data_IF_940345465197
#
_entry.id   IF_940345465197
#
_cell.length_a   1.000
_cell.length_b   1.000
_cell.length_c   1.000
_cell.angle_alpha   90.00
_cell.angle_beta   90.00
_cell.angle_gamma   90.00
#
_symmetry.space_group_name_H-M   'P 1'
#
loop_
_entity.id
_entity.type
_entity.pdbx_description
1 polymer ?
#
# COMPACT_ATOMS: atom_id res chain seq x y z
N UNK A 1 -32.29 28.09 5.87
CA UNK A 1 -30.83 27.07 6.64
C UNK A 1 -30.86 26.84 7.67
N UNK A 2 -30.75 25.51 8.31
CA UNK A 2 -30.46 24.42 9.15
C UNK A 2 -30.10 23.37 9.07
N UNK A 3 -28.53 22.95 9.15
CA UNK A 3 -28.41 21.13 9.19
C UNK A 3 -28.00 21.18 10.55
N UNK A 4 -27.91 20.45 11.57
CA UNK A 4 -27.97 20.50 13.10
C UNK A 4 -28.15 18.58 12.62
N UNK A 5 -26.62 18.30 13.07
CA UNK A 5 -26.04 17.76 13.65
C UNK A 5 -26.91 16.48 13.94
N UNK A 6 -26.23 15.16 13.50
CA UNK A 6 -26.35 13.83 14.17
C UNK A 6 -25.30 13.30 13.98
N UNK A 7 -24.50 12.89 15.12
CA UNK A 7 -23.50 12.00 15.45
C UNK A 7 -23.82 10.64 15.85
N UNK A 8 -24.53 9.10 15.81
CA UNK A 8 -24.53 8.67 16.51
C UNK A 8 -24.67 6.60 16.36
N UNK A 9 -23.18 6.57 16.83
CA UNK A 9 -23.61 5.05 16.80
C UNK A 9 -23.18 4.32 15.77
N UNK A 10 -22.42 2.78 15.51
CA UNK A 10 -21.95 2.16 16.90
C UNK A 10 -21.11 0.51 16.36
N UNK A 11 -19.87 0.34 16.86
CA UNK A 11 -19.85 -0.94 16.79
C UNK A 11 -19.04 -1.69 18.34
N UNK A 12 -20.31 -2.53 18.71
CA UNK A 12 -19.53 -2.95 19.52
C UNK A 12 -18.97 -3.93 19.86
N UNK A 13 -17.72 -4.70 20.97
CA UNK A 13 -16.49 -5.55 20.81
C UNK A 13 -17.59 -7.20 20.38
N UNK A 14 -17.74 -7.93 19.70
CA UNK A 14 -17.98 -9.26 19.64
C UNK A 14 -16.42 -10.30 20.03
N UNK A 15 -16.97 -10.39 21.40
CA UNK A 15 -15.78 -11.78 21.69
C UNK A 15 -15.68 -13.32 21.50
N UNK A 16 -15.23 -14.05 21.42
CA UNK A 16 -14.12 -15.62 21.75
C UNK A 16 -15.55 -16.11 20.84
N UNK A 17 -15.25 -17.06 19.86
CA UNK A 17 -15.35 -18.59 19.80
C UNK A 17 -14.22 -19.44 19.76
N UNK A 18 -13.49 -20.45 20.35
CA UNK A 18 -12.91 -21.34 20.42
C UNK A 18 -13.58 -22.65 20.09
N UNK A 19 -13.15 -23.38 18.95
CA UNK A 19 -13.52 -24.44 18.92
C UNK A 19 -12.66 -25.17 18.02
N UNK A 20 -12.31 -26.50 18.77
CA UNK A 20 -11.87 -28.13 17.88
C UNK A 20 -10.67 -27.76 17.37
N UNK A 21 -9.37 -28.77 17.85
CA UNK A 21 -8.85 -29.55 16.45
C UNK A 21 -9.55 -30.98 16.34
N UNK A 22 -9.21 -31.78 15.50
CA UNK A 22 -8.41 -32.76 15.59
C UNK A 22 -7.31 -33.12 14.08
N UNK A 23 -5.97 -33.58 14.86
CA UNK A 23 -5.33 -33.94 13.98
C UNK A 23 -5.57 -35.37 12.87
N UNK A 24 -5.30 -35.70 12.39
CA UNK A 24 -4.52 -36.56 11.82
C UNK A 24 -2.99 -36.88 11.80
N UNK A 25 -2.26 -38.11 11.93
CA UNK A 25 -1.04 -38.78 11.72
C UNK A 25 -0.74 -39.21 10.72
N UNK A 26 0.67 -38.83 10.10
CA UNK A 26 1.49 -40.08 9.97
C UNK A 26 2.63 -39.46 8.81
N UNK A 27 3.59 -39.69 9.55
CA UNK A 27 4.95 -40.37 8.70
C UNK A 27 4.93 -40.62 7.10
N UNK A 28 5.97 -39.74 6.37
CA UNK A 28 6.72 -40.43 5.61
C UNK A 28 7.92 -39.44 5.15
N UNK A 29 9.27 -39.78 5.83
CA UNK A 29 10.11 -39.25 5.12
C UNK A 29 10.44 -39.76 4.10
N UNK A 30 10.50 -39.20 2.73
CA UNK A 30 10.67 -39.01 1.48
C UNK A 30 12.45 -39.18 1.61
N UNK A 31 12.57 -40.43 0.98
CA UNK A 31 14.01 -40.57 0.91
C UNK A 31 14.53 -39.75 -0.41
N UNK A 32 15.75 -39.11 -0.42
CA UNK A 32 16.64 -38.49 -1.28
C UNK A 32 16.90 -39.75 -2.16
N UNK A 33 15.98 -39.81 -3.36
CA UNK A 33 16.64 -40.98 -3.98
C UNK A 33 17.57 -40.26 -4.87
N UNK A 34 18.75 -40.48 -5.04
CA UNK A 34 20.11 -40.01 -6.00
C UNK A 34 19.86 -41.22 -6.98
N UNK A 35 19.10 -39.94 -8.13
CA UNK A 35 18.80 -40.94 -9.47
C UNK A 35 19.75 -40.24 -10.47
N UNK A 36 21.32 -40.80 -10.26
CA UNK A 36 22.09 -41.16 -11.61
C UNK A 36 21.89 -41.58 -12.52
N UNK A 37 21.43 -40.94 -13.41
CA UNK A 37 20.84 -41.78 -14.49
C UNK A 37 21.98 -41.65 -15.62
N UNK A 38 22.50 -43.11 -15.61
CA UNK A 38 23.44 -43.26 -16.85
C UNK A 38 23.22 -43.50 -17.83
N UNK A 39 22.92 -42.40 -18.59
CA UNK A 39 22.97 -42.73 -19.95
C UNK A 39 24.06 -43.52 -21.09
N UNK A 40 23.93 -44.64 -20.98
CA UNK A 40 24.95 -45.67 -22.14
C UNK A 40 23.82 -45.58 -23.57
N UNK A 41 24.82 -44.68 -24.52
CA UNK A 41 24.10 -44.68 -26.07
C UNK A 41 24.68 -43.37 -26.52
N UNK A 42 24.83 -43.39 -27.90
CA UNK A 42 25.74 -42.39 -28.54
C UNK A 42 24.37 -41.63 -29.55
N UNK A 43 23.64 -41.02 -28.53
CA UNK A 43 23.34 -39.73 -28.64
C UNK A 43 23.66 -38.52 -29.03
N UNK A 44 23.06 -37.60 -30.32
CA UNK A 44 23.56 -36.46 -30.59
C UNK A 44 23.25 -35.41 -29.47
N UNK A 45 23.83 -34.87 -28.77
CA UNK A 45 24.29 -33.71 -27.86
C UNK A 45 23.11 -32.53 -28.55
N UNK A 46 21.76 -32.43 -28.94
CA UNK A 46 21.10 -31.80 -28.69
C UNK A 46 21.22 -30.55 -27.86
N UNK A 47 22.22 -29.76 -27.91
CA UNK A 47 22.16 -28.42 -27.50
C UNK A 47 21.02 -27.84 -26.69
N UNK A 48 20.43 -28.03 -25.71
CA UNK A 48 18.73 -27.41 -25.32
C UNK A 48 19.59 -25.84 -25.28
N UNK A 49 19.13 -24.96 -26.44
CA UNK A 49 19.33 -23.51 -26.38
C UNK A 49 19.09 -22.79 -25.04
N UNK A 50 19.90 -22.49 -24.81
CA UNK A 50 19.69 -21.36 -23.45
C UNK A 50 18.58 -20.37 -23.46
N UNK A 51 17.24 -20.32 -22.94
CA UNK A 51 16.62 -19.25 -23.07
C UNK A 51 16.99 -17.94 -23.40
N UNK A 52 16.70 -16.94 -24.02
CA UNK A 52 17.82 -15.91 -24.29
C UNK A 52 17.66 -15.08 -23.41
N UNK A 53 18.57 -14.47 -22.64
CA UNK A 53 18.75 -13.18 -21.55
C UNK A 53 17.31 -12.40 -21.64
N UNK A 54 17.07 -12.26 -20.63
CA UNK A 54 15.71 -11.19 -21.10
C UNK A 54 16.18 -9.98 -21.23
N UNK A 55 15.60 -9.41 -22.33
CA UNK A 55 16.39 -7.82 -22.97
C UNK A 55 16.59 -6.57 -22.28
N UNK A 56 17.41 -6.03 -22.28
CA UNK A 56 17.55 -4.96 -21.66
C UNK A 56 16.51 -4.38 -20.87
N UNK A 57 15.65 -3.67 -22.48
CA UNK A 57 14.50 -3.12 -22.08
C UNK A 57 13.36 -3.72 -21.42
N UNK A 58 13.45 -5.32 -21.26
CA UNK A 58 12.23 -5.31 -19.87
C UNK A 58 12.75 -5.82 -18.53
N UNK A 59 13.98 -5.04 -18.62
CA UNK A 59 14.68 -5.67 -17.12
C UNK A 59 14.51 -3.99 -16.34
N UNK A 60 14.59 -2.39 -17.50
CA UNK A 60 14.25 -1.49 -17.28
C UNK A 60 12.85 -1.14 -16.87
N UNK A 61 11.72 -1.51 -17.15
CA UNK A 61 10.42 -1.71 -17.26
C UNK A 61 9.96 -2.54 -15.98
N UNK A 62 10.57 -3.30 -15.07
CA UNK A 62 10.14 -4.20 -14.11
C UNK A 62 10.43 -3.57 -12.79
N UNK A 63 12.40 -2.68 -12.90
CA UNK A 63 13.09 -1.84 -12.28
C UNK A 63 12.08 -0.59 -11.70
N UNK A 64 11.46 -0.06 -12.74
CA UNK A 64 10.69 1.09 -12.54
C UNK A 64 9.14 0.88 -12.13
N UNK A 65 8.54 -0.23 -11.98
CA UNK A 65 7.57 -0.66 -11.96
C UNK A 65 7.48 -0.99 -10.11
N UNK A 66 8.89 -1.80 -9.89
CA UNK A 66 9.63 -2.11 -8.44
C UNK A 66 9.34 -0.43 -7.45
N UNK A 67 10.13 0.11 -8.01
CA UNK A 67 10.26 1.75 -7.79
C UNK A 67 8.74 2.25 -7.49
N UNK A 68 8.04 2.31 -8.26
CA UNK A 68 6.43 2.69 -8.31
C UNK A 68 5.62 2.30 -6.99
N UNK A 69 6.24 0.84 -6.94
CA UNK A 69 5.00 0.35 -5.86
C UNK A 69 5.77 0.52 -4.57
N UNK A 70 7.10 0.98 -4.37
CA UNK A 70 7.98 1.14 -3.29
C UNK A 70 7.65 2.58 -3.04
N UNK A 71 7.29 3.63 -3.88
CA UNK A 71 7.25 4.84 -3.89
C UNK A 71 5.47 5.08 -3.15
N UNK A 72 4.80 3.87 -3.41
CA UNK A 72 3.15 4.28 -3.17
C UNK A 72 3.33 3.77 -1.58
N UNK A 73 3.68 2.48 -1.26
CA UNK A 73 3.72 2.05 0.21
C UNK A 73 4.45 3.63 1.18
N UNK A 74 5.95 3.69 0.48
CA UNK A 74 6.62 4.58 1.27
C UNK A 74 5.81 6.53 1.79
N UNK A 75 5.38 6.90 0.68
CA UNK A 75 4.75 7.51 0.58
C UNK A 75 3.55 7.68 1.44
N UNK A 76 2.28 6.69 1.41
CA UNK A 76 1.55 6.23 2.43
C UNK A 76 2.19 6.11 3.51
N UNK A 77 2.85 5.84 4.16
CA UNK A 77 3.27 5.49 5.53
C UNK A 77 4.09 6.80 6.15
N UNK A 78 4.57 7.47 4.78
CA UNK A 78 5.29 8.74 5.43
C UNK A 78 4.09 9.90 5.75
N UNK A 79 2.63 9.51 4.99
CA UNK A 79 1.82 10.48 4.73
C UNK A 79 0.65 10.37 6.68
N UNK A 80 0.60 9.28 7.05
CA UNK A 80 0.40 9.09 8.08
C UNK A 80 0.90 9.48 9.38
N UNK A 81 2.64 9.37 9.45
CA UNK A 81 3.33 9.39 10.00
C UNK A 81 3.51 11.34 9.94
N UNK A 82 3.20 12.18 9.25
CA UNK A 82 3.66 13.42 8.76
C UNK A 82 1.71 13.88 9.58
N UNK A 83 0.59 13.35 9.53
CA UNK A 83 -0.48 13.38 9.70
C UNK A 83 -0.69 13.56 11.53
N UNK A 84 0.35 12.34 11.96
CA UNK A 84 0.28 12.12 13.19
C UNK A 84 0.77 13.12 13.56
N UNK A 85 2.03 14.27 13.21
CA UNK A 85 2.75 15.42 13.46
C UNK A 85 2.06 16.60 13.39
N UNK A 86 0.52 16.28 12.47
CA UNK A 86 -0.09 17.49 12.20
C UNK A 86 -0.86 17.83 13.41
N UNK A 87 -1.36 16.34 13.89
CA UNK A 87 -2.50 15.75 15.35
C UNK A 87 -1.87 16.84 16.64
N UNK A 88 -0.34 16.48 16.67
CA UNK A 88 0.39 17.20 17.54
C UNK A 88 0.87 18.56 17.96
N UNK A 89 1.25 18.79 16.73
CA UNK A 89 1.38 20.45 15.99
C UNK A 89 0.06 20.93 16.07
N UNK A 90 -0.82 20.95 16.02
CA UNK A 90 -2.73 21.80 16.32
C UNK A 90 -3.14 21.58 17.70
N UNK A 91 -2.59 20.29 18.67
CA UNK A 91 -2.52 20.12 19.32
C UNK A 91 -4.64 20.43 20.27
N UNK A 92 -5.24 20.11 19.13
CA UNK A 92 -6.61 20.57 19.49
C UNK A 92 -6.96 21.91 19.37
N UNK A 93 -6.26 22.91 18.96
CA UNK A 93 -6.06 24.79 18.95
C UNK A 93 -7.30 24.74 17.58
N UNK A 94 -7.52 24.01 16.69
CA UNK A 94 -8.51 24.50 15.76
C UNK A 94 -8.85 22.91 14.85
N UNK A 95 -10.67 23.06 15.58
CA UNK A 95 -11.16 21.84 14.67
C UNK A 95 -11.51 21.65 13.50
N UNK A 96 -11.17 22.71 12.87
CA UNK A 96 -11.27 22.53 11.25
C UNK A 96 -9.97 21.49 10.51
N UNK A 97 -8.68 21.54 11.35
CA UNK A 97 -7.62 21.10 11.59
C UNK A 97 -7.79 19.30 11.79
N UNK A 98 -8.42 19.40 12.83
CA UNK A 98 -8.57 18.00 13.19
C UNK A 98 -9.97 17.16 12.64
N UNK A 99 -10.85 18.31 11.61
CA UNK A 99 -11.90 17.55 10.35
C UNK A 99 -11.15 16.53 9.37
N UNK A 100 -10.08 17.76 8.93
CA UNK A 100 -9.59 17.49 7.40
C UNK A 100 -7.91 16.15 7.89
N UNK A 101 -7.48 16.29 9.51
CA UNK A 101 -6.38 15.45 9.63
C UNK A 101 -6.91 13.72 9.26
N UNK A 102 -8.02 13.87 10.06
CA UNK A 102 -9.71 12.51 10.38
C UNK A 102 -9.73 12.24 8.56
N UNK A 103 -9.96 13.28 8.16
CA UNK A 103 -10.49 12.57 6.78
C UNK A 103 -9.40 12.76 5.81
N UNK A 104 -8.21 12.76 6.06
CA UNK A 104 -6.90 12.34 5.52
C UNK A 104 -6.63 11.31 5.61
N UNK A 105 -6.38 10.48 7.40
CA UNK A 105 -6.15 8.97 8.08
C UNK A 105 -7.31 8.32 7.50
N UNK A 106 -8.19 8.73 6.95
CA UNK A 106 -9.27 7.77 6.57
C UNK A 106 -8.75 6.97 5.03
N UNK A 107 -8.51 8.08 4.49
CA UNK A 107 -7.95 8.48 2.88
C UNK A 107 -7.04 7.66 2.92
N UNK A 108 -5.68 7.86 3.49
CA UNK A 108 -4.59 6.75 3.83
C UNK A 108 -4.91 5.40 4.35
N UNK A 109 -5.62 5.46 5.28
CA UNK A 109 -5.92 3.68 5.57
C UNK A 109 -6.49 3.45 4.52
N UNK A 110 -7.26 3.37 4.17
CA UNK A 110 -8.69 2.97 2.59
C UNK A 110 -7.53 2.50 1.47
N UNK A 111 -6.37 3.67 1.18
CA UNK A 111 -4.96 3.26 0.46
C UNK A 111 -4.36 1.92 0.51
N UNK A 112 -3.94 2.09 1.85
CA UNK A 112 -2.77 1.25 2.62
C UNK A 112 -4.04 -0.19 3.14
N UNK A 113 -5.41 -0.32 3.11
CA UNK A 113 -6.01 -1.71 2.60
C UNK A 113 -6.02 -2.32 1.85
N UNK A 114 -6.04 -1.01 0.26
CA UNK A 114 -6.10 -1.47 -1.08
C UNK A 114 -4.43 -2.44 -1.18
N UNK A 115 -3.50 -1.59 -1.04
CA UNK A 115 -2.10 -1.97 -1.25
C UNK A 115 -1.72 -3.56 -0.39
N UNK A 116 -2.64 -3.33 1.09
CA UNK A 116 -2.38 -4.84 1.56
C UNK A 116 -2.85 -6.32 0.69
N UNK A 117 -4.16 -5.63 0.32
CA UNK A 117 -5.36 -6.00 -0.36
C UNK A 117 -4.53 -7.59 -1.68
N UNK A 118 -3.89 -6.30 -2.50
CA UNK A 118 -2.92 -6.39 -3.79
C UNK A 118 -1.63 -6.99 -3.38
N UNK A 119 -1.35 -6.85 -2.02
CA UNK A 119 0.44 -7.87 -1.84
C UNK A 119 -0.35 -9.07 -1.20
N UNK A 120 -1.45 -9.37 -0.86
CA UNK A 120 -1.55 -10.31 -0.57
C UNK A 120 -2.42 -11.75 -1.99
N UNK A 121 -2.69 -10.59 -2.47
CA UNK A 121 -3.19 -11.46 -4.08
C UNK A 121 -1.83 -11.96 -4.99
N UNK A 122 -0.87 -11.12 -4.72
CA UNK A 122 1.06 -10.91 -5.24
C UNK A 122 1.81 -12.27 -5.02
N UNK A 123 1.43 -12.35 -3.33
CA UNK A 123 1.49 -13.28 -2.63
C UNK A 123 1.28 -14.52 -2.88
N UNK A 124 0.09 -15.06 -3.06
CA UNK A 124 -0.70 -15.66 -3.58
C UNK A 124 -0.80 -16.49 -4.86
N UNK A 125 -0.17 -15.16 -5.72
CA UNK A 125 0.06 -15.87 -7.54
C UNK A 125 -0.79 -15.31 -8.01
N UNK A 126 -1.51 -14.67 -7.26
CA UNK A 126 -2.91 -14.05 -7.89
C UNK A 126 -2.44 -12.85 -8.60
N UNK A 127 -3.45 -12.24 -9.79
CA UNK A 127 -3.32 -10.94 -10.82
C UNK A 127 -4.25 -10.36 -9.68
N UNK A 128 -3.79 -9.01 -9.46
CA UNK A 128 -4.06 -7.72 -8.09
C UNK A 128 -5.23 -7.26 -8.64
N UNK A 129 -6.56 -7.28 -7.94
CA UNK A 129 -8.06 -7.38 -8.08
C UNK A 129 -8.34 -5.62 -8.64
N UNK A 130 -9.17 -5.41 -9.28
CA UNK A 130 -9.79 -3.73 -9.88
C UNK A 130 -10.39 -3.41 -8.28
N UNK A 131 -10.77 -3.86 -7.87
CA UNK A 131 -11.28 -3.26 -6.93
C UNK A 131 -10.39 -2.97 -5.64
N UNK A 132 -9.61 -3.45 -5.41
CA UNK A 132 -8.48 -3.01 -4.36
C UNK A 132 -7.50 -2.06 -5.62
N UNK A 133 -7.32 -2.23 -6.81
CA UNK A 133 -6.51 -0.91 -7.06
C UNK A 133 -7.45 0.70 -6.88
N UNK A 134 -8.79 0.10 -7.35
CA UNK A 134 -10.03 1.76 -7.01
C UNK A 134 -9.53 2.41 -5.44
N UNK A 135 -9.05 1.23 -4.55
CA UNK A 135 -9.34 1.44 -3.37
C UNK A 135 -8.11 2.36 -3.27
N UNK A 136 -7.12 1.89 -3.51
CA UNK A 136 -5.81 2.39 -3.49
C UNK A 136 -5.67 4.11 -4.44
N UNK A 137 -6.27 4.27 -5.32
CA UNK A 137 -6.48 5.40 -5.69
C UNK A 137 -7.40 6.34 -5.22
N UNK A 138 -8.62 5.86 -4.82
CA UNK A 138 -9.60 6.75 -4.03
C UNK A 138 -9.23 7.10 -3.07
N UNK A 139 -8.29 6.25 -2.25
CA UNK A 139 -8.18 6.78 -1.12
C UNK A 139 -7.30 7.98 -0.89
N UNK A 140 -5.71 7.86 -1.85
CA UNK A 140 -4.82 8.23 -2.65
C UNK A 140 -5.76 10.29 -2.62
N UNK A 141 -6.66 10.07 -3.44
CA UNK A 141 -7.18 11.02 -3.78
C UNK A 141 -8.36 11.85 -2.38
N UNK A 142 -8.93 11.09 -1.95
CA UNK A 142 -9.23 11.44 -0.90
C UNK A 142 -8.15 12.02 0.17
N UNK A 143 -6.96 11.57 0.25
CA UNK A 143 -6.28 11.98 1.87
C UNK A 143 -5.45 13.23 1.01
N UNK A 144 -5.25 13.06 -0.51
CA UNK A 144 -4.72 14.75 -1.27
C UNK A 144 -6.06 15.47 -0.84
N UNK A 145 -7.03 15.45 -1.27
CA UNK A 145 -7.84 16.50 -1.10
C UNK A 145 -8.16 17.14 0.36
N UNK A 146 -8.00 16.26 1.68
CA UNK A 146 -8.09 16.91 2.64
C UNK A 146 -6.80 17.70 2.72
N UNK A 147 -5.69 16.32 2.54
CA UNK A 147 -4.40 17.50 2.86
C UNK A 147 -4.43 19.12 2.15
N UNK A 148 -4.77 19.37 0.93
CA UNK A 148 -4.90 20.39 0.12
C UNK A 148 -5.65 21.53 0.94
N UNK A 149 -6.95 20.97 1.45
CA UNK A 149 -7.32 21.80 2.85
C UNK A 149 -7.06 21.91 3.72
N UNK A 150 -5.60 21.18 4.44
CA UNK A 150 -5.26 21.38 5.59
C UNK A 150 -4.06 22.54 5.15
N UNK A 151 -3.50 22.65 4.11
CA UNK A 151 -2.91 23.92 3.52
C UNK A 151 -3.31 24.90 3.35
N UNK A 152 -4.50 25.13 2.87
CA UNK A 152 -5.62 26.28 3.29
C UNK A 152 -5.81 26.94 4.52
N UNK A 153 -6.14 26.25 5.64
CA UNK A 153 -6.30 26.35 6.44
C UNK A 153 -5.39 26.80 7.09
N UNK A 154 -4.12 26.21 7.38
CA UNK A 154 -3.04 26.55 8.06
C UNK A 154 -2.08 27.67 7.38
N UNK A 155 -2.41 27.75 6.12
CA UNK A 155 -1.59 29.17 5.35
C UNK A 155 -2.73 30.02 5.88
N UNK A 156 -3.75 30.32 6.32
CA UNK A 156 -4.67 31.06 6.64
C UNK A 156 -4.19 31.80 8.11
N UNK A 157 -3.39 30.54 9.13
CA UNK A 157 -3.28 30.72 10.32
C UNK A 157 -1.78 30.46 10.71
N UNK A 158 -0.90 30.95 9.63
CA UNK A 158 0.30 30.70 9.77
C UNK A 158 1.27 31.31 10.93
N UNK A 159 1.19 31.29 12.23
CA UNK A 159 1.39 31.34 13.41
C UNK A 159 2.38 30.45 13.94
N UNK A 160 1.61 28.98 13.51
CA UNK A 160 2.14 27.78 13.94
C UNK A 160 3.17 26.91 12.93
N UNK A 161 4.24 27.25 13.10
CA UNK A 161 5.60 27.29 12.32
C UNK A 161 5.56 25.64 12.04
N UNK A 162 5.66 24.90 13.53
CA UNK A 162 5.55 23.61 13.19
C UNK A 162 4.08 22.90 12.71
N UNK A 163 2.75 23.41 13.12
CA UNK A 163 1.78 22.91 12.08
C UNK A 163 2.29 22.86 10.47
N UNK A 164 2.25 24.08 10.10
CA UNK A 164 2.52 24.22 8.74
C UNK A 164 4.01 23.76 7.96
N UNK A 165 4.87 23.29 8.60
CA UNK A 165 5.89 22.30 8.44
C UNK A 165 5.44 20.96 8.53
N UNK A 166 4.60 20.37 9.07
CA UNK A 166 3.75 18.60 9.23
C UNK A 166 2.89 18.89 8.38
N UNK A 167 2.48 20.17 7.66
CA UNK A 167 1.19 19.80 6.43
C UNK A 167 2.24 20.27 5.64
N UNK A 168 3.11 20.37 5.19
CA UNK A 168 3.99 20.53 4.31
C UNK A 168 4.87 19.00 3.66
N UNK A 169 4.95 18.67 5.20
CA UNK A 169 5.52 17.24 4.65
C UNK A 169 4.74 16.09 4.26
N UNK A 170 3.15 16.45 5.15
CA UNK A 170 2.46 15.37 4.78
C UNK A 170 2.08 15.59 2.76
N UNK A 171 2.08 16.99 2.58
CA UNK A 171 1.76 17.30 0.87
C UNK A 171 2.71 16.34 0.11
N UNK A 172 3.91 16.82 0.49
CA UNK A 172 5.16 16.33 0.27
C UNK A 172 5.03 14.70 0.14
N UNK A 173 4.82 14.01 1.00
CA UNK A 173 4.31 12.54 1.17
C UNK A 173 3.31 12.03 0.47
N UNK A 174 2.18 12.41 0.38
CA UNK A 174 1.06 12.48 -0.73
C UNK A 174 1.17 12.22 -2.10
N UNK A 175 2.23 13.10 -2.62
CA UNK A 175 3.11 13.49 -4.17
C UNK A 175 3.70 12.15 -4.05
N UNK A 176 4.47 11.82 -3.14
CA UNK A 176 5.34 10.91 -3.68
C UNK A 176 4.73 9.22 -3.61
N UNK A 177 3.50 9.31 -3.20
CA UNK A 177 2.73 8.25 -3.41
C UNK A 177 1.87 8.36 -4.63
N UNK A 178 1.76 9.17 -4.99
CA UNK A 178 0.91 9.51 -6.32
C UNK A 178 1.86 9.54 -7.67
N UNK A 179 3.11 9.75 -7.66
CA UNK A 179 4.11 9.67 -8.33
C UNK A 179 4.34 8.17 -8.29
N UNK A 180 4.39 6.94 -7.23
CA UNK A 180 4.54 6.02 -7.51
C UNK A 180 3.44 5.34 -8.10
N UNK A 181 2.18 5.87 -7.58
CA UNK A 181 0.98 5.09 -8.35
C UNK A 181 1.38 5.45 -10.21
N UNK A 182 1.43 6.44 -10.08
CA UNK A 182 1.55 7.15 -12.06
C UNK A 182 2.83 6.20 -12.45
N UNK A 183 3.66 5.79 -11.81
CA UNK A 183 4.75 4.88 -12.32
C UNK A 183 4.14 3.58 -12.37
N UNK A 184 3.45 2.89 -11.53
CA UNK A 184 3.13 1.71 -11.61
C UNK A 184 2.05 1.63 -13.00
N UNK A 185 1.25 2.83 -12.79
CA UNK A 185 0.06 2.57 -13.93
C UNK A 185 0.97 2.60 -15.64
N UNK A 186 2.25 3.40 -15.60
CA UNK A 186 2.96 3.68 -16.88
C UNK A 186 3.68 1.99 -17.14
N UNK A 187 4.07 1.14 -16.20
CA UNK A 187 4.76 -0.22 -16.31
C UNK A 187 4.24 -1.26 -16.40
N UNK A 188 2.88 -1.44 -15.66
CA UNK A 188 1.83 -2.39 -15.29
C UNK A 188 1.23 -3.11 -16.70
N UNK A 189 1.57 -2.42 -17.64
CA UNK A 189 1.02 -3.20 -19.31
C UNK A 189 1.82 -4.22 -19.88
#
# INVERSE_FOLDING_TARGET
MKFSTLILAAVALTTMSVFASPAPASNQVVSLDRRVKKHTGPGILTIKKRSPAPSPKKNAKAKKLAIGRIEVVVGLKKTADALTEVTAANAGADAAVDTQVTAATAGVSEAQDGVKAIGADIKAGNAPQQADREKVKEGIIAAKGAIDQLKTITAANATNADLTAAVDDADKSIKLAIKGGLLVAANDK
#
